data_IF_975546792938
#
_entry.id   IF_975546792938
#
_cell.length_a   1.000
_cell.length_b   1.000
_cell.length_c   1.000
_cell.angle_alpha   90.00
_cell.angle_beta   90.00
_cell.angle_gamma   90.00
#
_symmetry.space_group_name_H-M   'P 1'
#
loop_
_entity.id
_entity.type
_entity.pdbx_description
1 polymer ?
#
# COMPACT_ATOMS: atom_id res chain seq x y z
N UNK A 1 37.50 33.99 -9.96
CA UNK A 1 37.18 32.61 -9.98
C UNK A 1 36.56 31.72 -9.02
N UNK A 2 35.54 32.90 -8.76
CA UNK A 2 33.93 32.61 -7.78
C UNK A 2 33.12 32.19 -8.79
N UNK A 3 32.92 32.78 -10.37
CA UNK A 3 32.26 32.97 -11.17
C UNK A 3 32.12 31.24 -11.84
N UNK A 4 32.86 30.67 -12.33
CA UNK A 4 32.99 29.12 -12.73
C UNK A 4 32.90 28.20 -11.33
N UNK A 5 32.85 28.13 -10.29
CA UNK A 5 31.93 27.41 -9.52
C UNK A 5 30.63 27.65 -9.51
N UNK A 6 29.61 28.30 -9.14
CA UNK A 6 28.58 29.01 -9.26
C UNK A 6 28.18 28.94 -10.70
N UNK A 7 28.51 28.78 -11.96
CA UNK A 7 28.33 28.26 -12.87
C UNK A 7 28.03 26.54 -13.47
N UNK A 8 28.91 25.87 -12.52
CA UNK A 8 28.91 24.89 -12.46
C UNK A 8 28.46 23.58 -11.59
N UNK A 9 27.81 24.23 -10.35
CA UNK A 9 26.49 24.20 -8.99
C UNK A 9 25.58 24.15 -10.27
N UNK A 10 25.22 25.94 -10.75
CA UNK A 10 23.91 25.81 -11.60
C UNK A 10 23.78 24.89 -12.74
N UNK A 11 24.96 24.33 -13.25
CA UNK A 11 24.63 23.27 -14.57
C UNK A 11 24.23 21.97 -13.91
N UNK A 12 24.79 21.62 -12.39
CA UNK A 12 24.63 20.81 -11.81
C UNK A 12 23.25 20.08 -11.03
N UNK A 13 23.09 21.70 -10.33
CA UNK A 13 22.24 21.47 -9.56
C UNK A 13 20.73 21.05 -10.39
N UNK A 14 20.26 20.37 -9.99
CA UNK A 14 19.08 19.92 -10.52
C UNK A 14 19.17 19.12 -11.72
N UNK A 15 19.65 17.92 -12.04
CA UNK A 15 18.99 17.27 -12.73
C UNK A 15 17.88 16.90 -12.05
N UNK A 16 16.87 17.66 -12.28
CA UNK A 16 15.32 16.93 -11.51
C UNK A 16 15.30 15.81 -11.68
N UNK A 17 15.18 15.41 -10.80
CA UNK A 17 14.78 13.49 -10.24
C UNK A 17 13.05 14.03 -10.61
N UNK A 18 12.78 13.75 -12.13
CA UNK A 18 11.86 13.82 -12.69
C UNK A 18 11.38 12.57 -11.24
N UNK A 19 10.98 13.17 -10.09
CA UNK A 19 9.92 12.27 -9.33
C UNK A 19 9.14 11.55 -9.72
N UNK A 20 9.35 10.62 -10.46
CA UNK A 20 8.64 10.19 -11.85
C UNK A 20 7.14 9.32 -10.86
N UNK A 21 6.02 10.28 -11.41
CA UNK A 21 5.28 9.35 -11.30
C UNK A 21 5.24 7.61 -10.97
N UNK A 22 6.06 7.25 -12.25
CA UNK A 22 6.05 5.75 -12.16
C UNK A 22 6.85 4.82 -11.23
N UNK A 23 7.91 5.63 -10.49
CA UNK A 23 8.13 5.40 -9.55
C UNK A 23 7.45 5.33 -7.94
N UNK A 24 6.69 6.29 -7.92
CA UNK A 24 5.38 6.00 -7.37
C UNK A 24 4.30 4.92 -7.42
N UNK A 25 4.12 4.78 -9.18
CA UNK A 25 3.02 3.99 -9.72
C UNK A 25 3.61 2.45 -9.39
N UNK A 26 4.98 2.30 -9.53
CA UNK A 26 5.47 1.25 -9.69
C UNK A 26 5.93 0.29 -8.29
N UNK A 27 5.03 1.04 -6.80
CA UNK A 27 5.38 0.81 -5.72
C UNK A 27 3.72 0.57 -5.53
N UNK A 28 2.77 1.27 -6.08
CA UNK A 28 1.50 0.79 -6.13
C UNK A 28 0.99 -0.06 -7.04
N UNK A 29 1.68 -0.93 -7.81
CA UNK A 29 1.00 -1.55 -8.72
C UNK A 29 0.94 -3.13 -8.14
N UNK A 30 2.19 -3.60 -7.54
CA UNK A 30 2.16 -4.52 -7.15
C UNK A 30 1.25 -4.89 -5.98
N UNK A 31 0.60 -3.86 -5.00
CA UNK A 31 -0.23 -4.20 -3.82
C UNK A 31 -1.58 -4.31 -4.51
N UNK A 32 -2.08 -3.53 -5.61
CA UNK A 32 -2.97 -3.34 -6.47
C UNK A 32 -3.21 -5.42 -7.04
N UNK A 33 -1.79 -6.09 -7.65
CA UNK A 33 -2.20 -6.76 -8.10
C UNK A 33 -2.15 -8.41 -7.10
N UNK A 34 -2.01 -7.94 -6.34
CA UNK A 34 -1.94 -8.88 -5.06
C UNK A 34 -3.62 -8.84 -4.39
N UNK A 35 -4.26 -7.49 -4.30
CA UNK A 35 -5.64 -7.51 -4.33
C UNK A 35 -6.50 -8.05 -5.40
N UNK A 36 -6.12 -8.22 -6.55
CA UNK A 36 -6.92 -8.70 -7.98
C UNK A 36 -6.72 -9.95 -8.00
N UNK A 37 -5.27 -10.33 -7.53
CA UNK A 37 -5.43 -12.01 -7.53
C UNK A 37 -6.34 -12.64 -6.56
N UNK A 38 -6.63 -12.26 -5.34
CA UNK A 38 -7.42 -12.16 -4.04
C UNK A 38 -8.49 -12.55 -4.31
N UNK A 39 -9.25 -10.93 -4.82
CA UNK A 39 -10.65 -11.35 -5.25
C UNK A 39 -10.78 -12.00 -6.11
N UNK A 40 -10.05 -12.35 -7.25
CA UNK A 40 -10.21 -13.44 -8.73
C UNK A 40 -10.51 -14.85 -7.97
N UNK A 41 -9.44 -14.85 -7.06
CA UNK A 41 -9.30 -16.33 -5.76
C UNK A 41 -10.54 -16.65 -5.44
N UNK A 42 -10.54 -15.92 -4.33
CA UNK A 42 -12.35 -15.81 -3.70
C UNK A 42 -13.27 -15.91 -4.57
N UNK A 43 -13.69 -15.19 -5.55
CA UNK A 43 -14.83 -15.33 -6.35
C UNK A 43 -15.10 -16.42 -7.08
N UNK A 44 -13.82 -17.07 -7.52
CA UNK A 44 -14.01 -18.10 -8.13
C UNK A 44 -14.14 -19.60 -6.85
N UNK A 45 -13.51 -19.62 -5.76
CA UNK A 45 -13.74 -20.60 -4.94
C UNK A 45 -15.09 -20.55 -3.74
N UNK A 46 -15.65 -19.76 -3.82
CA UNK A 46 -16.43 -19.66 -2.71
C UNK A 46 -17.45 -18.22 -3.07
N UNK A 47 -18.22 -18.11 -3.43
CA UNK A 47 -18.98 -17.09 -4.09
C UNK A 47 -20.17 -17.16 -3.00
N UNK A 48 -20.24 -15.35 -2.85
CA UNK A 48 -20.97 -15.04 -1.52
C UNK A 48 -22.86 -15.77 -1.96
N UNK A 49 -22.90 -16.92 -1.02
CA UNK A 49 -24.23 -17.17 -0.27
C UNK A 49 -24.38 -16.56 0.95
N UNK A 50 -25.69 -16.09 0.78
CA UNK A 50 -26.39 -15.19 2.14
C UNK A 50 -26.45 -16.60 3.04
N UNK A 51 -26.25 -16.53 4.09
CA UNK A 51 -26.81 -17.79 4.81
C UNK A 51 -27.65 -16.98 5.88
N UNK A 52 -28.54 -17.78 6.43
CA UNK A 52 -29.83 -17.40 7.36
C UNK A 52 -28.71 -17.69 8.90
N UNK A 53 -28.89 -17.21 10.04
CA UNK A 53 -28.13 -17.09 10.76
C UNK A 53 -29.26 -16.53 11.65
N UNK A 54 -29.75 -17.39 12.79
CA UNK A 54 -31.18 -17.37 14.15
C UNK A 54 -30.35 -16.54 15.61
N UNK A 55 -30.67 -15.52 15.68
CA UNK A 55 -30.16 -14.91 16.86
C UNK A 55 -31.06 -15.98 17.96
N UNK A 56 -29.90 -15.55 19.28
CA UNK A 56 -31.01 -16.20 20.50
C UNK A 56 -32.44 -16.11 20.92
N UNK A 57 -32.91 -14.75 20.39
CA UNK A 57 -34.08 -14.41 20.16
C UNK A 57 -35.09 -14.95 19.48
N UNK A 58 -34.95 -15.62 18.36
CA UNK A 58 -35.29 -16.54 17.47
C UNK A 58 -35.18 -15.49 16.61
N UNK A 59 -35.07 -13.96 16.07
CA UNK A 59 -34.68 -13.23 14.68
C UNK A 59 -33.69 -14.45 13.86
N UNK A 60 -33.81 -14.14 12.23
CA UNK A 60 -33.21 -14.99 11.51
C UNK A 60 -33.00 -13.92 10.67
N UNK A 61 -31.44 -13.86 10.29
CA UNK A 61 -31.00 -12.57 9.44
C UNK A 61 -29.90 -13.66 8.52
N UNK A 62 -30.32 -12.56 7.57
CA UNK A 62 -29.28 -13.01 6.06
C UNK A 62 -28.19 -12.33 6.35
N UNK A 63 -27.43 -13.51 6.43
CA UNK A 63 -25.54 -12.63 6.36
C UNK A 63 -25.25 -13.62 5.54
N UNK A 64 -23.94 -13.25 4.87
CA UNK A 64 -22.95 -13.48 4.34
C UNK A 64 -22.20 -14.62 5.36
N UNK A 65 -21.72 -15.82 5.00
CA UNK A 65 -20.75 -16.85 5.68
C UNK A 65 -19.34 -16.28 5.18
N UNK A 66 -18.84 -15.94 6.59
CA UNK A 66 -17.66 -15.71 7.35
C UNK A 66 -16.86 -16.94 7.45
N UNK A 67 -15.72 -16.62 6.50
CA UNK A 67 -14.88 -17.78 5.86
C UNK A 67 -13.63 -17.75 6.45
N UNK A 68 -12.55 -18.71 6.15
CA UNK A 68 -11.20 -18.43 6.54
C UNK A 68 -10.56 -17.27 5.19
N UNK A 69 -11.16 -17.05 4.27
CA UNK A 69 -10.89 -15.90 3.66
C UNK A 69 -10.83 -14.67 3.93
N UNK A 70 -11.69 -14.64 4.79
CA UNK A 70 -11.89 -13.17 5.89
C UNK A 70 -10.56 -13.08 6.81
N UNK A 71 -10.49 -14.62 7.35
CA UNK A 71 -9.27 -14.14 8.16
C UNK A 71 -8.02 -13.79 6.90
N UNK A 72 -7.80 -14.69 6.22
CA UNK A 72 -6.85 -14.26 5.21
C UNK A 72 -6.50 -12.82 4.74
N UNK A 73 -7.35 -12.28 4.27
CA UNK A 73 -7.61 -10.91 4.86
C UNK A 73 -7.11 -9.74 4.91
N UNK A 74 -7.43 -10.27 6.57
CA UNK A 74 -7.45 -9.42 7.73
C UNK A 74 -5.56 -9.40 8.35
N UNK A 75 -5.09 -10.85 7.87
CA UNK A 75 -3.85 -10.95 8.29
C UNK A 75 -2.90 -10.25 7.12
N UNK A 76 -2.87 -10.53 6.19
CA UNK A 76 -2.63 -9.50 4.82
C UNK A 76 -2.81 -8.04 5.28
N UNK A 77 -3.63 -7.32 5.90
CA UNK A 77 -3.97 -6.24 6.25
C UNK A 77 -2.88 -5.84 7.37
N UNK A 78 -3.17 -6.82 8.38
CA UNK A 78 -2.04 -6.30 9.46
C UNK A 78 -0.31 -6.44 8.82
N UNK A 79 -0.32 -7.24 8.12
CA UNK A 79 0.98 -7.41 7.37
C UNK A 79 1.86 -6.42 6.76
N UNK A 80 0.55 -5.61 5.48
CA UNK A 80 1.26 -4.68 5.08
C UNK A 80 1.03 -3.49 6.13
N UNK A 81 0.21 -2.79 7.23
CA UNK A 81 0.65 -1.84 7.69
C UNK A 81 1.89 -2.38 8.64
N UNK A 82 2.10 -3.11 9.18
CA UNK A 82 3.78 -3.51 9.68
C UNK A 82 4.84 -3.41 8.68
N UNK A 83 4.49 -3.22 7.53
CA UNK A 83 5.64 -3.19 6.93
C UNK A 83 5.61 -1.98 6.41
N UNK A 84 4.57 -0.96 6.44
CA UNK A 84 4.06 0.88 5.91
C UNK A 84 5.07 1.09 7.03
N UNK A 85 4.63 0.62 8.51
CA UNK A 85 5.02 1.68 9.74
C UNK A 85 7.22 1.15 9.52
N UNK A 86 7.50 0.52 9.06
CA UNK A 86 9.06 -0.13 8.97
C UNK A 86 9.34 0.72 7.94
N UNK A 87 9.14 1.13 6.55
CA UNK A 87 9.46 1.67 5.55
C UNK A 87 9.23 3.31 6.13
N UNK A 88 8.08 3.77 6.92
CA UNK A 88 8.11 5.09 7.53
C UNK A 88 9.31 5.36 8.85
N UNK A 89 9.71 4.59 9.53
CA UNK A 89 11.02 4.09 10.57
C UNK A 89 12.28 4.32 9.62
N UNK A 90 12.26 3.78 8.33
CA UNK A 90 13.58 4.03 7.50
C UNK A 90 13.69 4.81 6.88
N UNK A 91 13.02 5.55 6.30
CA UNK A 91 12.82 6.87 5.62
C UNK A 91 13.01 8.10 7.00
N UNK A 92 12.60 8.05 7.92
CA UNK A 92 12.89 8.93 9.30
C UNK A 92 14.09 9.22 9.35
N UNK A 93 15.25 8.37 8.81
CA UNK A 93 16.59 8.89 9.13
C UNK A 93 17.53 8.74 7.99
N UNK A 94 16.79 9.21 6.87
CA UNK A 94 17.00 9.73 5.69
C UNK A 94 17.36 10.95 6.00
N UNK A 95 18.63 11.46 5.69
CA UNK A 95 19.22 13.09 5.49
C UNK A 95 18.45 14.05 4.54
N UNK A 96 17.71 14.67 5.32
CA UNK A 96 16.65 15.41 3.92
C UNK A 96 17.96 15.99 3.32
N UNK A 97 18.07 16.25 1.98
CA UNK A 97 19.07 16.89 0.89
C UNK A 97 18.39 18.36 0.89
N UNK A 98 17.26 18.59 1.30
CA UNK A 98 17.15 20.13 1.72
C UNK A 98 17.34 20.14 3.23
N UNK A 99 18.55 21.03 3.27
CA UNK A 99 18.75 21.85 4.24
C UNK A 99 18.52 23.01 4.26
N UNK A 100 17.25 23.71 4.44
CA UNK A 100 17.07 24.99 4.52
C UNK A 100 16.94 25.56 5.30
N UNK A 101 18.52 26.42 5.37
CA UNK A 101 18.68 27.35 5.88
C UNK A 101 19.10 28.70 5.31
#
# INVERSE_FOLDING_TARGET
KTWRVSLTYRVKSAHKVKLTDKQLLQWMFPILLVMLIYLGTWTLSAPPIGEDIQDSHGLSFKQCSYNWWDHSIALGEMLFLAWGIRVCYSVRNAESLFNEA
#
